data_IF_298670310183
#
_entry.id   IF_298670310183
#
_cell.length_a   1.000
_cell.length_b   1.000
_cell.length_c   1.000
_cell.angle_alpha   90.00
_cell.angle_beta   90.00
_cell.angle_gamma   90.00
#
_symmetry.space_group_name_H-M   'P 1'
#
loop_
_entity.id
_entity.type
_entity.pdbx_description
1 polymer ?
#
# COMPACT_ATOMS: atom_id res chain seq x y z
N UNK A 1 4.53 -15.06 21.19
CA UNK A 1 3.56 -14.06 21.13
C UNK A 1 3.40 -12.91 20.93
N UNK A 2 2.62 -11.89 19.75
CA UNK A 2 3.09 -10.88 19.56
C UNK A 2 2.07 -10.24 20.48
N UNK A 3 2.36 -8.89 21.54
CA UNK A 3 1.66 -8.07 21.59
C UNK A 3 0.47 -7.26 21.23
N UNK A 4 -0.21 -6.83 21.53
CA UNK A 4 -1.09 -5.85 21.04
C UNK A 4 -0.39 -4.19 20.89
N UNK A 5 0.36 -4.24 21.53
CA UNK A 5 1.46 -2.83 21.23
C UNK A 5 1.95 -3.25 19.86
N UNK A 6 2.63 -4.37 20.00
CA UNK A 6 3.67 -4.85 18.92
C UNK A 6 2.38 -4.96 17.82
N UNK A 7 1.66 -5.68 17.81
CA UNK A 7 0.45 -5.42 16.38
C UNK A 7 0.23 -4.44 15.46
N UNK A 8 -0.84 -3.46 17.38
CA UNK A 8 -0.97 -1.90 16.37
C UNK A 8 0.15 -1.04 16.23
N UNK A 9 1.01 -1.81 16.36
CA UNK A 9 2.67 -0.52 15.54
C UNK A 9 2.90 -0.99 14.35
N UNK A 10 2.31 -2.31 14.12
CA UNK A 10 2.93 -3.19 12.58
C UNK A 10 1.49 -2.60 11.43
N UNK A 11 0.23 -2.48 12.43
CA UNK A 11 -0.42 -2.52 11.29
C UNK A 11 -0.75 -0.73 10.92
N UNK A 12 -0.19 -0.03 11.85
CA UNK A 12 0.24 1.54 11.92
C UNK A 12 0.96 1.63 10.64
N UNK A 13 2.33 0.93 10.65
CA UNK A 13 3.54 1.11 9.57
C UNK A 13 2.70 0.16 8.13
N UNK A 14 1.86 -0.64 8.18
CA UNK A 14 1.13 -0.75 6.86
C UNK A 14 0.36 0.19 6.50
N UNK A 15 -0.80 0.81 7.17
CA UNK A 15 -1.17 2.10 6.95
C UNK A 15 -0.33 2.56 6.40
N UNK A 16 0.93 3.41 6.44
CA UNK A 16 1.43 4.26 6.41
C UNK A 16 1.75 3.76 4.77
N UNK A 17 2.20 2.86 4.58
CA UNK A 17 2.87 2.52 3.74
C UNK A 17 1.84 2.38 2.37
N UNK A 18 -0.05 2.10 2.88
CA UNK A 18 -1.12 2.29 2.09
C UNK A 18 -0.97 3.35 1.50
N UNK A 19 -0.87 4.44 2.65
CA UNK A 19 -1.06 5.85 2.18
C UNK A 19 -0.05 6.37 1.32
N UNK A 20 1.38 6.28 1.27
CA UNK A 20 2.05 6.52 0.15
C UNK A 20 1.84 5.82 -1.10
N UNK A 21 1.26 4.91 -1.69
CA UNK A 21 0.76 3.91 -2.59
C UNK A 21 -0.04 4.95 -3.34
N UNK A 22 -1.63 5.35 -2.52
CA UNK A 22 -2.62 5.87 -2.33
C UNK A 22 -2.14 7.10 -3.16
N UNK A 23 -1.77 7.99 -2.27
CA UNK A 23 -1.07 9.32 -3.24
C UNK A 23 -0.08 9.62 -4.38
N UNK A 24 0.53 8.17 -4.64
CA UNK A 24 1.73 8.19 -5.49
C UNK A 24 0.40 7.83 -6.90
N UNK A 25 -0.04 6.69 -6.70
CA UNK A 25 -1.36 6.44 -7.89
C UNK A 25 -2.28 7.12 -7.93
N UNK A 26 -3.12 8.18 -7.48
CA UNK A 26 -3.51 9.34 -7.79
C UNK A 26 -3.10 10.67 -8.15
N UNK A 27 -1.41 11.22 -7.94
CA UNK A 27 -0.74 11.82 -8.46
C UNK A 27 -0.15 11.45 -10.02
N UNK A 28 0.18 10.03 -10.39
CA UNK A 28 -0.32 9.81 -11.85
C UNK A 28 -1.05 9.97 -12.52
N UNK A 29 -2.48 9.97 -11.48
CA UNK A 29 -3.30 10.02 -12.36
C UNK A 29 -3.98 11.13 -12.95
N UNK A 30 -3.20 12.17 -11.84
CA UNK A 30 -3.87 14.00 -11.77
C UNK A 30 -2.65 14.39 -13.21
N UNK A 31 -1.36 14.09 -12.96
CA UNK A 31 0.03 14.07 -13.81
C UNK A 31 -0.38 13.82 -15.21
N UNK A 32 -0.97 12.67 -15.65
CA UNK A 32 -1.27 12.12 -16.75
C UNK A 32 -2.15 13.05 -18.01
N UNK A 33 -1.54 13.46 -18.81
CA UNK A 33 -2.30 14.23 -19.76
C UNK A 33 -3.43 13.35 -20.72
N UNK A 34 -4.38 13.60 -20.54
CA UNK A 34 -4.97 12.99 -21.84
C UNK A 34 -6.43 11.74 -21.37
N UNK A 35 -7.10 12.04 -19.98
CA UNK A 35 -7.66 11.15 -19.44
C UNK A 35 -8.18 9.81 -20.19
N UNK A 36 -7.71 8.54 -19.82
CA UNK A 36 -8.44 7.45 -20.73
C UNK A 36 -8.19 6.38 -19.34
N UNK A 37 -8.54 5.59 -19.81
CA UNK A 37 -9.21 4.21 -19.10
C UNK A 37 -7.93 3.86 -18.09
N UNK A 38 -6.37 3.86 -18.28
CA UNK A 38 -5.32 3.90 -17.21
C UNK A 38 -6.21 4.74 -16.07
N UNK A 39 -6.20 6.17 -16.28
CA UNK A 39 -6.90 7.05 -15.42
C UNK A 39 -7.49 6.71 -14.51
N UNK A 40 -8.43 5.87 -14.98
CA UNK A 40 -10.16 5.37 -13.49
C UNK A 40 -8.83 4.02 -12.89
N UNK A 41 -8.44 3.64 -13.87
CA UNK A 41 -7.93 2.70 -13.00
C UNK A 41 -6.95 2.60 -11.71
N UNK A 42 -5.87 3.62 -12.38
CA UNK A 42 -5.37 4.17 -11.26
C UNK A 42 -5.90 4.72 -10.15
N UNK A 43 -6.81 5.92 -9.88
CA UNK A 43 -7.94 6.12 -9.22
C UNK A 43 -8.12 5.59 -8.61
N UNK A 44 -9.02 4.10 -9.29
CA UNK A 44 -9.52 2.88 -8.37
C UNK A 44 -8.92 2.44 -7.26
N UNK A 45 -7.44 2.44 -7.92
CA UNK A 45 -6.35 1.10 -7.04
C UNK A 45 -5.74 2.02 -5.96
N UNK A 46 -5.70 3.52 -6.40
CA UNK A 46 -5.25 4.60 -5.09
C UNK A 46 -6.60 4.87 -4.16
N UNK A 47 -7.39 4.64 -4.65
CA UNK A 47 -8.65 4.94 -3.28
C UNK A 47 -8.73 3.61 -2.41
N UNK A 48 -8.34 2.34 -3.34
CA UNK A 48 -8.40 1.24 -2.78
C UNK A 48 -7.19 1.20 -1.46
N UNK A 49 -6.33 1.43 -1.80
CA UNK A 49 -5.03 1.34 -0.79
C UNK A 49 -5.56 2.49 0.25
N UNK A 50 -6.11 3.97 -0.14
CA UNK A 50 -7.09 4.96 0.67
C UNK A 50 -7.74 3.98 1.99
N UNK A 51 -8.73 3.27 1.27
CA UNK A 51 -9.94 1.88 2.08
C UNK A 51 -8.61 1.14 2.79
N UNK A 52 -7.53 0.80 2.43
CA UNK A 52 -6.98 -0.07 3.19
C UNK A 52 -6.12 0.46 4.73
N UNK A 53 -5.26 1.90 4.47
CA UNK A 53 -5.32 2.75 5.43
C UNK A 53 -5.87 2.90 6.29
N UNK A 54 -7.15 3.64 5.78
CA UNK A 54 -8.41 3.38 7.15
C UNK A 54 -8.43 2.60 8.11
N UNK A 55 -8.85 1.27 7.26
CA UNK A 55 -9.13 0.24 8.12
C UNK A 55 -8.10 -0.48 8.96
N UNK A 56 -6.62 -0.17 8.64
CA UNK A 56 -5.42 -0.75 9.38
C UNK A 56 -5.63 0.09 10.52
N UNK A 57 -5.00 1.71 10.16
CA UNK A 57 -5.08 2.30 11.28
C UNK A 57 -6.48 2.31 12.12
N UNK A 58 -7.79 2.26 11.60
CA UNK A 58 -8.81 1.99 12.56
C UNK A 58 -8.55 0.59 13.77
N UNK A 59 -8.22 -0.67 13.11
CA UNK A 59 -7.98 -1.60 13.85
C UNK A 59 -6.41 -1.43 14.92
N UNK A 60 -6.04 -0.95 14.00
CA UNK A 60 -4.72 -0.18 15.27
C UNK A 60 -4.81 0.35 16.44
N UNK A 61 -5.79 1.37 16.34
CA UNK A 61 -6.69 2.46 17.30
C UNK A 61 -7.13 1.40 18.36
N UNK A 62 -8.39 0.83 17.71
CA UNK A 62 -9.43 0.11 18.36
C UNK A 62 -8.16 -1.34 19.69
N UNK A 63 -6.95 -1.61 18.91
CA UNK A 63 -6.21 -2.34 19.88
C UNK A 63 -5.27 -1.47 20.99
N UNK A 64 -5.00 -0.98 20.58
CA UNK A 64 -4.15 0.06 21.64
C UNK A 64 -4.32 2.03 21.43
N UNK A 65 -5.34 2.73 21.87
CA UNK A 65 -5.22 3.92 22.10
C UNK A 65 -4.30 4.52 22.31
N UNK A 66 -4.17 5.85 21.52
CA UNK A 66 -3.34 6.74 21.06
C UNK A 66 -1.66 6.15 20.69
N UNK A 67 -1.65 5.16 20.35
CA UNK A 67 -0.45 4.35 19.37
C UNK A 67 0.14 5.47 18.28
N UNK A 68 0.77 5.74 18.16
CA UNK A 68 1.91 6.25 17.01
C UNK A 68 2.92 5.64 16.50
N UNK A 69 3.47 5.88 15.31
CA UNK A 69 4.66 5.33 14.84
C UNK A 69 5.02 6.03 13.77
N UNK A 70 6.45 6.52 14.29
CA UNK A 70 7.48 6.97 13.04
C UNK A 70 7.72 5.95 11.94
N UNK A 71 8.55 6.46 11.04
CA UNK A 71 8.46 5.96 9.71
C UNK A 71 10.05 4.92 10.28
N UNK A 72 10.47 5.22 11.25
CA UNK A 72 12.36 4.90 11.61
C UNK A 72 11.57 3.72 12.68
N UNK A 73 10.61 3.42 13.10
CA UNK A 73 10.48 2.61 14.16
C UNK A 73 9.26 1.00 13.26
N UNK A 74 9.33 1.67 11.98
CA UNK A 74 8.46 0.55 11.05
C UNK A 74 9.67 -0.09 10.65
N UNK A 75 11.23 0.30 10.66
CA UNK A 75 12.04 -1.02 9.75
C UNK A 75 12.40 -2.41 10.56
N UNK A 76 11.90 -2.08 11.88
CA UNK A 76 11.81 -3.44 13.13
C UNK A 76 10.76 -4.35 13.03
N UNK A 77 9.64 -3.68 12.42
CA UNK A 77 8.52 -4.62 12.99
C UNK A 77 7.50 -5.02 11.02
N UNK A 78 7.98 -4.34 10.25
CA UNK A 78 7.64 -4.97 9.05
C UNK A 78 8.43 -4.77 7.67
N UNK A 79 9.86 -4.37 8.32
CA UNK A 79 11.54 -4.67 7.90
C UNK A 79 11.52 -3.97 6.39
N UNK A 80 13.19 -3.91 6.28
CA UNK A 80 13.97 -2.50 5.84
C UNK A 80 12.85 -2.43 4.34
N UNK A 81 12.58 -3.62 3.40
CA UNK A 81 11.99 -3.23 2.16
C UNK A 81 11.03 -2.34 2.45
N UNK A 82 9.95 -2.75 2.87
CA UNK A 82 8.29 -2.27 3.28
C UNK A 82 8.87 -0.51 3.47
N UNK A 83 9.99 -0.24 4.26
CA UNK A 83 10.47 1.14 5.03
C UNK A 83 11.03 1.99 3.46
N UNK A 84 11.67 1.32 2.78
CA UNK A 84 12.16 1.91 1.71
C UNK A 84 11.73 1.82 0.41
N UNK A 85 10.31 1.34 0.32
CA UNK A 85 9.56 1.46 -0.33
C UNK A 85 8.57 2.61 -0.08
N UNK A 86 8.44 2.58 0.70
CA UNK A 86 7.18 4.17 1.87
C UNK A 86 8.83 5.67 0.73
N UNK A 87 9.97 5.37 1.45
CA UNK A 87 10.86 6.36 1.34
C UNK A 87 10.74 6.31 -0.28
N UNK A 88 10.57 5.73 -1.40
CA UNK A 88 10.68 5.51 -2.94
C UNK A 88 9.49 6.42 -3.58
N UNK A 89 8.58 5.91 -2.97
CA UNK A 89 7.17 6.64 -2.98
C UNK A 89 6.90 7.85 -2.71
N UNK A 90 7.47 8.33 -1.23
CA UNK A 90 7.42 9.81 -1.13
C UNK A 90 8.36 10.71 -2.25
N UNK A 91 9.55 9.91 -2.15
CA UNK A 91 10.41 10.98 -3.46
C UNK A 91 9.38 10.57 -5.05
N UNK A 92 9.60 9.92 -5.22
CA UNK A 92 8.57 10.03 -6.73
C UNK A 92 7.51 11.03 -6.78
N UNK A 93 6.47 10.38 -5.63
CA UNK A 93 5.10 11.50 -5.67
C UNK A 93 5.52 13.40 -5.24
N UNK A 94 6.24 13.59 -4.79
CA UNK A 94 7.08 15.05 -4.79
C UNK A 94 7.28 15.20 -6.12
N UNK A 95 7.94 14.40 -7.07
CA UNK A 95 8.56 14.50 -8.22
C UNK A 95 7.48 14.34 -9.59
N UNK A 96 6.65 14.06 -9.10
CA UNK A 96 5.10 14.23 -9.94
C UNK A 96 4.42 15.45 -9.95
N UNK A 97 4.60 16.46 -8.79
CA UNK A 97 3.88 17.62 -8.76
C UNK A 97 3.75 18.62 -9.59
N UNK A 98 5.25 18.80 -10.56
CA UNK A 98 5.59 20.17 -11.14
C UNK A 98 5.09 20.07 -12.75
N UNK A 99 4.58 19.04 -13.05
CA UNK A 99 4.55 18.46 -14.39
C UNK A 99 3.49 17.81 -15.01
N UNK A 100 2.83 17.65 -15.94
CA UNK A 100 2.38 16.89 -16.80
C UNK A 100 2.77 15.74 -17.30
N UNK A 101 3.63 14.58 -17.12
CA UNK A 101 3.95 13.50 -17.68
C UNK A 101 3.51 12.87 -18.83
N UNK A 102 4.59 12.49 -19.27
CA UNK A 102 4.50 11.56 -21.05
C UNK A 102 4.10 10.45 -20.61
N UNK A 103 2.87 10.01 -21.60
CA UNK A 103 2.44 8.37 -21.67
C UNK A 103 3.78 7.07 -21.27
N UNK A 104 4.57 7.45 -21.48
CA UNK A 104 6.20 6.83 -21.61
C UNK A 104 6.66 6.44 -20.28
N UNK A 105 6.41 8.20 -19.08
CA UNK A 105 7.06 8.46 -17.93
C UNK A 105 5.71 7.60 -16.81
N UNK A 106 4.71 7.37 -17.19
CA UNK A 106 3.53 7.04 -16.60
C UNK A 106 3.47 5.49 -16.56
N UNK A 107 3.66 5.17 -17.74
CA UNK A 107 4.19 3.89 -18.07
C UNK A 107 5.17 2.60 -17.23
N UNK A 108 6.11 3.63 -17.11
CA UNK A 108 7.36 3.06 -16.44
C UNK A 108 7.13 3.33 -14.84
N UNK A 109 6.76 4.32 -14.41
CA UNK A 109 6.18 4.66 -12.85
C UNK A 109 4.63 3.61 -12.36
N UNK A 110 4.00 2.99 -13.40
CA UNK A 110 2.79 2.18 -13.16
C UNK A 110 3.72 0.54 -13.49
N UNK A 111 4.57 0.57 -13.73
CA UNK A 111 5.36 -1.10 -14.15
C UNK A 111 6.15 -1.22 -12.84
N UNK A 112 6.49 -0.38 -12.55
CA UNK A 112 7.42 -0.16 -11.14
C UNK A 112 6.21 -0.74 -9.68
N UNK A 113 5.49 0.13 -10.00
CA UNK A 113 4.24 -0.09 -9.05
C UNK A 113 3.70 -1.00 -9.53
N UNK A 114 3.22 -1.96 -10.30
CA UNK A 114 3.13 -3.57 -10.18
C UNK A 114 3.76 -4.14 -9.80
N UNK A 115 4.91 -3.99 -9.89
CA UNK A 115 6.47 -5.04 -9.42
C UNK A 115 6.33 -4.84 -7.52
N UNK A 116 5.75 -3.53 -7.27
CA UNK A 116 5.48 -3.25 -5.62
C UNK A 116 4.78 -3.61 -5.07
N UNK A 117 3.14 -3.78 -5.97
CA UNK A 117 2.47 -4.36 -5.64
C UNK A 117 2.21 -5.89 -5.24
N UNK A 118 3.00 -6.56 -5.97
CA UNK A 118 3.66 -8.16 -6.25
C UNK A 118 4.26 -8.77 -4.67
N UNK A 119 5.07 -7.55 -4.52
CA UNK A 119 5.82 -7.96 -3.22
C UNK A 119 5.05 -7.46 -2.12
N UNK A 120 4.40 -6.68 -2.04
CA UNK A 120 3.34 -5.95 -0.95
C UNK A 120 2.32 -7.20 -0.58
N UNK A 121 1.97 -7.98 -1.25
CA UNK A 121 0.81 -8.88 -1.20
C UNK A 121 1.38 -9.83 -0.80
N UNK A 122 2.72 -10.95 -1.25
CA UNK A 122 3.58 -11.90 -0.45
C UNK A 122 4.40 -10.88 0.68
N UNK A 123 4.12 -9.67 1.41
CA UNK A 123 4.44 -9.40 2.63
C UNK A 123 3.58 -9.57 3.51
N UNK A 124 2.31 -8.96 3.31
CA UNK A 124 0.84 -9.15 3.57
C UNK A 124 0.63 -11.44 3.95
N UNK A 125 0.75 -11.84 2.83
CA UNK A 125 0.51 -12.99 3.24
C UNK A 125 1.50 -13.87 3.75
N UNK A 126 2.77 -13.30 4.05
CA UNK A 126 3.80 -14.05 4.47
C UNK A 126 3.32 -13.48 6.41
N UNK A 127 3.08 -11.86 6.06
CA UNK A 127 2.68 -11.39 7.77
C UNK A 127 1.57 -12.16 8.46
N UNK A 128 0.60 -12.99 7.51
CA UNK A 128 -0.72 -13.65 7.81
C UNK A 128 -0.03 -14.79 7.97
N UNK A 129 0.62 -15.53 7.57
CA UNK A 129 1.10 -16.82 7.60
C UNK A 129 2.16 -16.95 8.45
N UNK A 130 3.35 -16.74 8.79
CA UNK A 130 4.12 -16.66 9.90
C UNK A 130 3.43 -16.19 11.09
N UNK A 131 2.84 -15.63 10.79
CA UNK A 131 2.31 -14.75 12.52
C UNK A 131 0.39 -15.42 12.15
N UNK A 132 -0.08 -16.56 12.01
CA UNK A 132 -1.81 -16.97 11.95
C UNK A 132 -1.90 -17.30 13.28
N UNK A 133 -1.05 -17.88 14.16
CA UNK A 133 -1.32 -18.38 15.51
C UNK A 133 -1.40 -16.95 16.53
N UNK A 134 -0.49 -16.02 16.20
CA UNK A 134 0.11 -15.01 17.52
C UNK A 134 -1.29 -13.84 16.83
N UNK A 135 -1.05 -13.65 15.37
CA UNK A 135 -2.44 -12.66 15.18
C UNK A 135 -3.58 -12.99 15.58
N UNK A 136 -3.98 -14.74 15.18
CA UNK A 136 -5.38 -14.93 15.51
C UNK A 136 -5.74 -15.21 17.10
N UNK A 137 -4.76 -14.91 17.41
CA UNK A 137 -4.77 -15.09 19.30
C UNK A 137 -5.23 -13.49 19.69
N UNK A 138 -4.12 -12.50 19.14
CA UNK A 138 -4.56 -11.21 19.25
C UNK A 138 -5.52 -10.45 18.52
N UNK A 139 -5.90 -10.34 17.31
CA UNK A 139 -7.57 -10.06 16.59
C UNK A 139 -7.46 -10.69 15.91
N UNK A 140 -8.75 -11.22 15.47
CA UNK A 140 -9.67 -12.19 14.85
C UNK A 140 -9.79 -11.24 13.69
N UNK A 141 -10.13 -10.17 13.98
CA UNK A 141 -10.73 -8.83 13.07
C UNK A 141 -8.94 -8.77 12.04
N UNK A 142 -8.13 -8.42 12.99
CA UNK A 142 -6.94 -7.87 12.05
C UNK A 142 -6.39 -9.00 10.88
N UNK A 143 -6.62 -10.43 11.25
CA UNK A 143 -6.32 -11.18 10.46
C UNK A 143 -7.68 -11.28 8.96
N UNK A 144 -8.74 -11.55 9.28
CA UNK A 144 -9.43 -11.42 8.40
C UNK A 144 -9.04 -10.28 7.41
N UNK A 145 -8.71 -8.62 8.01
CA UNK A 145 -8.96 -7.83 7.35
C UNK A 145 -7.69 -7.85 6.62
N UNK A 146 -6.55 -8.13 6.84
CA UNK A 146 -5.19 -8.40 6.34
C UNK A 146 -4.99 -9.45 4.90
N UNK A 147 -6.10 -10.60 5.31
CA UNK A 147 -6.51 -11.56 4.07
C UNK A 147 -6.81 -11.23 3.17
N UNK A 148 -8.60 -9.94 3.08
CA UNK A 148 -8.78 -9.23 2.31
C UNK A 148 -8.26 -8.41 1.50
N UNK A 149 -6.66 -7.44 2.46
CA UNK A 149 -5.87 -6.85 1.80
C UNK A 149 -5.16 -7.96 0.82
N UNK A 150 -4.88 -8.97 1.23
CA UNK A 150 -3.42 -9.62 0.75
C UNK A 150 -4.54 -10.15 -1.14
N UNK A 151 -5.69 -10.26 -0.97
CA UNK A 151 -6.54 -10.56 -2.05
C UNK A 151 -6.94 -9.75 -2.88
N UNK A 152 -6.96 -7.99 -2.37
CA UNK A 152 -6.96 -7.15 -3.16
C UNK A 152 -5.86 -6.48 -3.95
N UNK A 153 -4.58 -7.09 -3.03
CA UNK A 153 -3.35 -6.57 -4.14
C UNK A 153 -3.09 -7.37 -5.41
N UNK A 154 -3.41 -8.73 -5.26
CA UNK A 154 -3.69 -9.46 -6.27
C UNK A 154 -4.42 -9.28 -7.47
N UNK A 155 -5.62 -8.56 -7.27
CA UNK A 155 -6.10 -7.88 -8.04
C UNK A 155 -5.78 -6.34 -8.81
N UNK A 156 -5.28 -5.99 -7.41
CA UNK A 156 -4.19 -4.57 -7.86
C UNK A 156 -3.17 -4.83 -8.92
N UNK A 157 -2.57 -5.55 -9.20
CA UNK A 157 -1.43 -6.24 -10.17
C UNK A 157 -2.50 -6.51 -11.34
N UNK A 158 -3.31 -7.00 -11.67
CA UNK A 158 -4.12 -7.13 -12.54
C UNK A 158 -4.59 -6.19 -13.09
N UNK A 159 -5.60 -5.13 -12.54
CA UNK A 159 -5.63 -4.02 -12.69
C UNK A 159 -4.63 -3.17 -13.70
N UNK A 160 -3.71 -2.54 -12.27
CA UNK A 160 -2.04 -1.79 -13.64
C UNK A 160 -1.84 -2.86 -14.72
N UNK A 161 -1.66 -3.89 -14.64
CA UNK A 161 -1.32 -4.81 -15.71
C UNK A 161 -2.74 -4.45 -16.66
N UNK A 162 -3.45 -3.87 -16.27
CA UNK A 162 -4.69 -3.58 -17.84
C UNK A 162 -4.74 -2.28 -17.93
N UNK A 163 -4.40 -1.40 -16.91
CA UNK A 163 -3.75 0.42 -16.77
C UNK A 163 -2.67 -0.10 -18.27
N UNK A 164 -1.47 -0.60 -17.74
CA UNK A 164 -0.54 -0.10 -19.00
C UNK A 164 -0.37 -0.79 -20.28
N UNK A 165 -1.97 -1.55 -21.10
CA UNK A 165 -2.60 -1.54 -22.04
C UNK A 165 -2.83 -0.28 -22.50
N UNK A 166 -3.70 0.39 -22.17
CA UNK A 166 -4.48 1.89 -22.22
C UNK A 166 -3.17 2.85 -22.47
N UNK A 167 -2.20 2.83 -22.45
CA UNK A 167 -0.83 3.66 -22.07
C UNK A 167 -0.07 3.43 -23.69
N UNK A 168 -0.47 3.33 -24.87
CA UNK A 168 -0.03 3.43 -26.06
C UNK A 168 0.58 4.47 -26.76
#
# INVERSE_FOLDING_TARGET
MISDLQLSKMLLCMALLEQEISKFLLNIAEALEGGNEANAILIYVGLDSLKHEYILEKIAKDLVDGVEVDLESCQDLVGTESVKLIKLLRKKTKELIERPISTKHARRLIEEQTRMEGQIGEEYLNLCQAKVFSIATASKKAKRVLELISEDEEKHIQLLNEALEYLV
#
